data_IF_973207214211
#
_entry.id   IF_973207214211
#
_cell.length_a   1.000
_cell.length_b   1.000
_cell.length_c   1.000
_cell.angle_alpha   90.00
_cell.angle_beta   90.00
_cell.angle_gamma   90.00
#
_symmetry.space_group_name_H-M   'P 1'
#
loop_
_entity.id
_entity.type
_entity.pdbx_description
1 polymer ?
#
# COMPACT_ATOMS: atom_id res chain seq x y z
N UNK A 1 -106.13 -31.43 30.18
CA UNK A 1 -105.92 -31.03 28.94
C UNK A 1 -104.62 -29.92 28.73
N UNK A 2 -104.48 -30.48 27.60
CA UNK A 2 -102.31 -30.17 27.90
C UNK A 2 -101.99 -29.03 28.14
N UNK A 3 -100.74 -28.69 28.51
CA UNK A 3 -99.94 -27.46 28.32
C UNK A 3 -98.88 -27.83 27.29
N UNK A 4 -99.01 -26.48 26.46
CA UNK A 4 -98.48 -26.39 25.13
C UNK A 4 -97.78 -25.15 25.62
N UNK A 5 -96.90 -24.33 26.69
CA UNK A 5 -96.08 -23.41 26.40
C UNK A 5 -95.05 -23.75 25.46
N UNK A 6 -94.82 -23.97 24.37
CA UNK A 6 -93.55 -23.96 23.76
C UNK A 6 -92.33 -22.64 24.00
N UNK A 7 -91.45 -22.64 25.09
CA UNK A 7 -91.01 -21.71 25.50
C UNK A 7 -90.07 -20.84 24.27
N UNK A 8 -90.02 -19.64 23.75
CA UNK A 8 -89.87 -19.58 22.75
C UNK A 8 -87.79 -19.60 23.13
N UNK A 9 -87.14 -20.06 22.11
CA UNK A 9 -85.44 -20.06 22.81
C UNK A 9 -84.90 -19.29 21.68
N UNK A 10 -84.09 -18.39 22.55
CA UNK A 10 -83.25 -17.47 22.28
C UNK A 10 -82.84 -17.33 20.93
N UNK A 11 -83.34 -16.75 19.93
CA UNK A 11 -82.39 -17.05 18.88
C UNK A 11 -80.84 -16.78 18.76
N UNK A 12 -80.27 -17.21 19.24
CA UNK A 12 -78.48 -16.58 19.00
C UNK A 12 -77.71 -16.29 17.86
N UNK A 13 -77.58 -15.53 18.04
CA UNK A 13 -77.17 -14.25 17.20
C UNK A 13 -75.99 -14.95 16.55
N UNK A 14 -76.16 -15.65 15.43
CA UNK A 14 -75.04 -16.21 14.59
C UNK A 14 -74.13 -15.08 14.07
N UNK A 15 -74.50 -13.55 14.02
CA UNK A 15 -73.61 -12.52 13.44
C UNK A 15 -72.54 -12.63 13.90
N UNK A 16 -72.51 -12.75 15.60
CA UNK A 16 -71.44 -12.44 16.30
C UNK A 16 -69.99 -13.25 16.20
N UNK A 17 -70.39 -14.52 15.87
CA UNK A 17 -69.13 -15.98 15.48
C UNK A 17 -68.77 -16.11 14.05
N UNK A 18 -69.05 -15.07 13.03
CA UNK A 18 -68.63 -15.13 11.89
C UNK A 18 -67.29 -13.96 11.27
N UNK A 19 -67.26 -13.50 12.52
CA UNK A 19 -66.23 -12.41 12.52
C UNK A 19 -64.87 -12.91 12.28
N UNK A 20 -64.65 -13.03 13.75
CA UNK A 20 -63.23 -13.71 14.33
C UNK A 20 -62.99 -14.89 13.45
N UNK A 21 -63.42 -15.62 12.71
CA UNK A 21 -62.78 -16.56 12.23
C UNK A 21 -62.36 -16.00 10.57
N UNK A 22 -63.35 -15.07 10.36
CA UNK A 22 -62.50 -14.43 8.45
C UNK A 22 -61.38 -13.56 9.33
N UNK A 23 -61.34 -12.89 10.54
CA UNK A 23 -60.25 -12.14 11.09
C UNK A 23 -59.04 -12.87 11.11
N UNK A 24 -59.02 -14.00 11.31
CA UNK A 24 -57.69 -14.98 11.81
C UNK A 24 -57.41 -15.52 10.09
N UNK A 25 -58.20 -16.02 9.48
CA UNK A 25 -58.16 -16.21 8.19
C UNK A 25 -57.22 -15.05 7.06
N UNK A 26 -57.97 -13.70 7.48
CA UNK A 26 -57.16 -12.76 6.79
C UNK A 26 -55.90 -12.32 6.57
N UNK A 27 -55.80 -12.73 8.44
CA UNK A 27 -54.70 -12.61 8.84
C UNK A 27 -53.45 -13.79 9.04
N UNK A 28 -53.43 -14.68 8.59
CA UNK A 28 -53.41 -15.71 8.31
C UNK A 28 -52.75 -16.10 6.77
N UNK A 29 -53.56 -15.59 5.78
CA UNK A 29 -52.92 -15.02 4.00
C UNK A 29 -52.42 -13.85 4.41
N UNK A 30 -52.59 -13.16 4.86
CA UNK A 30 -51.20 -11.63 4.68
C UNK A 30 -50.16 -12.96 5.15
N UNK A 31 -50.24 -13.18 6.53
CA UNK A 31 -48.37 -13.92 7.06
C UNK A 31 -48.15 -14.41 5.91
N UNK A 32 -48.30 -15.49 5.02
CA UNK A 32 -48.26 -16.26 4.20
C UNK A 32 -47.85 -15.65 2.77
N UNK A 33 -48.50 -14.62 2.44
CA UNK A 33 -48.04 -13.48 1.18
C UNK A 33 -46.23 -12.86 1.67
N UNK A 34 -46.84 -12.48 3.33
CA UNK A 34 -45.50 -11.66 3.78
C UNK A 34 -44.56 -12.89 3.62
N UNK A 35 -44.23 -14.04 4.10
CA UNK A 35 -43.44 -15.01 3.79
C UNK A 35 -43.43 -15.61 2.79
N UNK A 36 -43.90 -15.78 1.55
CA UNK A 36 -43.61 -15.59 0.43
C UNK A 36 -42.94 -14.39 -0.22
N UNK A 37 -43.42 -13.16 0.03
CA UNK A 37 -42.78 -11.93 -0.54
C UNK A 37 -41.15 -12.46 0.13
N UNK A 38 -40.97 -12.50 1.35
CA UNK A 38 -39.76 -12.58 2.43
C UNK A 38 -38.29 -13.26 1.88
N UNK A 39 -38.79 -14.92 1.66
CA UNK A 39 -38.71 -15.67 0.98
C UNK A 39 -37.76 -15.22 -0.54
N UNK A 40 -39.35 -14.52 -1.37
CA UNK A 40 -38.30 -14.20 -2.95
C UNK A 40 -37.08 -13.00 -2.69
N UNK A 41 -37.49 -12.11 -1.54
CA UNK A 41 -36.78 -10.86 -1.70
C UNK A 41 -35.45 -11.65 -1.09
N UNK A 42 -35.17 -13.03 -0.06
CA UNK A 42 -34.14 -13.63 0.10
C UNK A 42 -33.30 -14.28 -0.66
N UNK A 43 -34.02 -14.91 -1.48
CA UNK A 43 -33.58 -15.78 -3.08
C UNK A 43 -32.98 -14.62 -3.61
N UNK A 44 -33.59 -13.52 -4.26
CA UNK A 44 -33.52 -12.46 -4.98
C UNK A 44 -31.92 -11.55 -4.21
N UNK A 45 -31.78 -11.75 -3.24
CA UNK A 45 -30.68 -11.06 -2.38
C UNK A 45 -29.42 -11.75 -2.60
N UNK A 46 -30.09 -13.30 -2.46
CA UNK A 46 -28.85 -14.37 -2.77
C UNK A 46 -28.22 -14.25 -4.33
N UNK A 47 -29.10 -14.31 -4.87
CA UNK A 47 -29.08 -14.92 -6.34
C UNK A 47 -28.29 -13.42 -6.93
N UNK A 48 -28.45 -12.24 -6.44
CA UNK A 48 -27.07 -10.86 -6.35
C UNK A 48 -26.66 -10.85 -5.54
N UNK A 49 -26.33 -11.33 -5.09
CA UNK A 49 -24.53 -11.44 -4.55
C UNK A 49 -23.68 -12.66 -4.92
N UNK A 50 -24.64 -13.72 -5.24
CA UNK A 50 -23.47 -14.55 -6.10
C UNK A 50 -23.21 -13.89 -7.30
N UNK A 51 -23.84 -13.64 -7.98
CA UNK A 51 -24.16 -12.73 -9.64
C UNK A 51 -22.93 -11.71 -9.62
N UNK A 52 -23.08 -10.86 -8.48
CA UNK A 52 -22.02 -9.94 -7.92
C UNK A 52 -20.34 -10.51 -7.78
N UNK A 53 -20.73 -11.54 -7.15
CA UNK A 53 -18.75 -12.52 -6.56
C UNK A 53 -18.83 -13.21 -8.01
N UNK A 54 -19.70 -13.34 -8.97
CA UNK A 54 -18.99 -14.14 -9.89
C UNK A 54 -18.50 -13.10 -11.37
N UNK A 55 -19.17 -11.82 -11.24
CA UNK A 55 -18.58 -10.75 -11.28
C UNK A 55 -17.64 -10.02 -11.25
N UNK A 56 -16.96 -9.58 -9.92
CA UNK A 56 -15.78 -9.56 -9.42
C UNK A 56 -14.50 -10.41 -9.37
N UNK A 57 -14.78 -12.32 -9.65
CA UNK A 57 -14.63 -13.34 -9.86
C UNK A 57 -13.82 -12.84 -11.35
N UNK A 58 -14.50 -12.81 -12.31
CA UNK A 58 -14.29 -12.76 -14.00
C UNK A 58 -13.62 -11.59 -13.59
N UNK A 59 -13.63 -10.23 -13.13
CA UNK A 59 -13.05 -8.65 -13.70
C UNK A 59 -11.64 -9.40 -12.87
N UNK A 60 -11.56 -9.79 -11.53
CA UNK A 60 -10.09 -9.90 -11.25
C UNK A 60 -9.10 -11.01 -12.20
N UNK A 61 -9.67 -11.92 -12.89
CA UNK A 61 -9.25 -12.94 -14.02
C UNK A 61 -8.92 -12.31 -14.62
N UNK A 62 -9.44 -11.47 -15.39
CA UNK A 62 -9.11 -10.54 -16.77
C UNK A 62 -8.36 -9.66 -16.55
N UNK A 63 -8.22 -9.06 -15.07
CA UNK A 63 -7.28 -7.62 -14.72
C UNK A 63 -5.88 -8.78 -14.63
N UNK A 64 -5.91 -10.18 -14.14
CA UNK A 64 -4.65 -11.08 -13.99
C UNK A 64 -4.06 -11.70 -15.48
N UNK A 65 -4.59 -11.40 -16.44
CA UNK A 65 -4.68 -11.97 -17.87
C UNK A 65 -3.96 -10.26 -17.83
N UNK A 66 -4.84 -9.39 -18.21
CA UNK A 66 -4.26 -8.20 -18.30
C UNK A 66 -2.46 -7.81 -18.07
N UNK A 67 -2.22 -8.17 -16.86
CA UNK A 67 -0.89 -8.22 -16.27
C UNK A 67 0.10 -9.02 -16.40
N UNK A 68 -0.79 -10.44 -16.81
CA UNK A 68 0.45 -11.46 -17.41
C UNK A 68 0.69 -11.22 -18.79
N UNK A 69 -0.12 -10.49 -19.89
CA UNK A 69 0.51 -10.17 -20.78
C UNK A 69 2.04 -8.85 -21.05
N UNK A 70 1.13 -7.97 -19.76
CA UNK A 70 2.13 -6.80 -19.65
C UNK A 70 3.45 -6.95 -19.24
N UNK A 71 3.67 -8.01 -18.04
CA UNK A 71 4.50 -8.77 -17.62
C UNK A 71 5.52 -9.44 -18.63
N UNK A 72 5.05 -10.37 -19.57
CA UNK A 72 5.37 -10.98 -20.83
C UNK A 72 5.73 -10.11 -22.08
N UNK A 73 5.14 -8.81 -22.54
CA UNK A 73 5.34 -7.83 -23.09
C UNK A 73 6.88 -7.28 -22.48
N UNK A 74 7.24 -7.07 -20.95
CA UNK A 74 8.40 -5.95 -20.18
C UNK A 74 9.54 -6.82 -20.39
N UNK A 75 8.80 -8.03 -20.40
CA UNK A 75 10.06 -9.64 -19.78
C UNK A 75 11.23 -8.99 -21.57
N UNK A 76 10.11 -8.91 -22.82
CA UNK A 76 10.31 -9.28 -23.61
C UNK A 76 11.23 -8.13 -24.25
N UNK A 77 10.20 -7.37 -23.97
CA UNK A 77 11.49 -5.75 -24.57
C UNK A 77 12.77 -5.40 -23.34
N UNK A 78 12.68 -6.08 -21.96
CA UNK A 78 14.14 -6.33 -21.67
C UNK A 78 15.08 -6.94 -22.26
N UNK A 79 14.50 -8.36 -22.82
CA UNK A 79 15.74 -9.05 -23.49
C UNK A 79 16.04 -8.58 -24.81
N UNK A 80 15.48 -7.82 -25.58
CA UNK A 80 15.47 -7.51 -26.62
C UNK A 80 16.28 -6.17 -26.34
N UNK A 81 16.22 -5.43 -25.04
CA UNK A 81 17.39 -4.20 -24.79
C UNK A 81 18.73 -4.58 -24.42
N UNK A 82 18.36 -5.89 -23.49
CA UNK A 82 19.95 -5.99 -23.28
C UNK A 82 20.92 -6.80 -24.12
N UNK A 83 19.92 -7.52 -25.21
CA UNK A 83 20.41 -7.73 -26.51
C UNK A 83 21.35 -6.73 -27.44
N UNK A 84 20.36 -5.32 -27.48
CA UNK A 84 20.90 -4.27 -28.16
C UNK A 84 22.46 -3.84 -27.43
N UNK A 85 22.25 -3.60 -26.54
CA UNK A 85 23.37 -3.13 -25.21
C UNK A 85 24.15 -4.01 -25.55
N UNK A 86 24.43 -5.42 -25.57
CA UNK A 86 25.14 -5.95 -25.41
C UNK A 86 26.14 -6.22 -27.37
N UNK A 87 25.05 -5.87 -27.93
CA UNK A 87 25.37 -6.15 -29.28
C UNK A 87 26.89 -4.73 -29.03
N UNK A 88 25.81 -3.34 -29.14
CA UNK A 88 26.41 -1.91 -28.81
C UNK A 88 27.84 -1.85 -28.18
N UNK A 89 27.80 -2.80 -26.91
CA UNK A 89 29.71 -2.95 -25.89
C UNK A 89 29.67 -3.67 -27.01
N UNK A 90 29.37 -4.66 -27.30
CA UNK A 90 30.32 -5.60 -28.45
C UNK A 90 31.22 -5.48 -29.56
N UNK A 91 30.26 -4.16 -30.46
CA UNK A 91 30.32 -3.69 -31.56
C UNK A 91 31.77 -1.99 -31.42
N UNK A 92 31.09 -1.22 -30.12
CA UNK A 92 31.92 -0.32 -29.91
C UNK A 92 33.24 -0.38 -29.43
N UNK A 93 33.77 -1.77 -29.84
CA UNK A 93 35.15 -1.60 -29.15
C UNK A 93 36.17 -0.49 -29.20
N UNK A 94 36.47 -0.12 -27.79
CA UNK A 94 37.75 0.62 -28.10
C UNK A 94 36.72 2.30 -27.83
N UNK A 95 36.59 2.99 -26.46
CA UNK A 95 37.46 3.95 -25.94
C UNK A 95 36.65 4.29 -24.72
N UNK A 96 37.48 3.54 -23.56
CA UNK A 96 37.56 4.48 -21.98
C UNK A 96 38.64 3.85 -21.68
N UNK A 97 39.80 3.85 -21.65
CA UNK A 97 40.85 3.45 -20.82
C UNK A 97 40.58 3.48 -19.05
N UNK A 98 39.96 2.81 -18.39
CA UNK A 98 40.93 2.76 -16.93
C UNK A 98 41.25 1.54 -16.32
N UNK A 99 42.93 1.66 -15.84
CA UNK A 99 43.88 0.63 -15.54
C UNK A 99 43.72 -0.59 -15.26
N UNK A 100 44.36 -1.44 -15.35
CA UNK A 100 43.99 -2.85 -15.27
C UNK A 100 44.64 -3.84 -13.61
N UNK A 101 43.50 -4.22 -13.17
CA UNK A 101 44.27 -4.92 -11.95
C UNK A 101 43.81 -6.56 -12.30
N UNK A 102 44.39 -7.29 -12.60
CA UNK A 102 44.33 -8.68 -12.98
C UNK A 102 43.61 -9.01 -12.20
N UNK A 103 42.32 -10.14 -12.53
CA UNK A 103 41.99 -11.68 -12.41
C UNK A 103 41.35 -12.10 -13.39
N UNK A 104 41.92 -13.64 -13.82
CA UNK A 104 41.18 -14.23 -14.33
C UNK A 104 39.78 -15.06 -14.18
N UNK A 105 38.55 -14.37 -14.98
CA UNK A 105 37.48 -15.12 -14.94
C UNK A 105 36.58 -14.75 -16.16
N UNK A 106 36.26 -15.40 -16.88
CA UNK A 106 35.14 -15.50 -17.64
C UNK A 106 33.61 -15.07 -17.31
N UNK A 107 33.28 -13.95 -17.07
CA UNK A 107 32.43 -13.41 -16.47
C UNK A 107 31.45 -12.43 -17.38
N UNK A 108 30.67 -13.08 -17.82
CA UNK A 108 29.55 -12.38 -18.69
C UNK A 108 29.31 -11.46 -18.38
N UNK A 109 29.25 -9.85 -18.69
CA UNK A 109 28.97 -8.71 -18.36
C UNK A 109 27.68 -8.31 -18.29
N UNK A 110 26.83 -9.11 -17.29
CA UNK A 110 25.75 -8.74 -16.80
C UNK A 110 25.81 -7.38 -15.95
N UNK A 111 24.92 -6.46 -16.34
CA UNK A 111 24.68 -5.37 -15.34
C UNK A 111 24.07 -5.76 -14.02
N UNK A 112 24.89 -5.98 -13.46
CA UNK A 112 23.95 -6.31 -11.91
C UNK A 112 24.09 -4.79 -11.21
N UNK A 113 22.84 -4.22 -10.88
CA UNK A 113 23.29 -3.32 -9.81
C UNK A 113 24.12 -3.35 -8.67
N UNK A 114 25.08 -2.25 -8.74
CA UNK A 114 25.95 -2.37 -7.26
C UNK A 114 25.28 -2.59 -5.97
N UNK A 115 26.12 -3.21 -5.44
CA UNK A 115 25.74 -3.98 -4.39
C UNK A 115 25.62 -2.80 -3.30
N UNK A 116 24.95 -2.60 -2.16
CA UNK A 116 24.79 -1.58 -1.48
C UNK A 116 26.20 -1.03 -0.89
N UNK A 117 27.44 -2.13 -0.28
CA UNK A 117 28.63 -1.48 -0.43
C UNK A 117 29.57 -1.18 -1.25
N UNK A 118 29.20 -1.17 -2.50
CA UNK A 118 30.08 -1.01 -3.88
C UNK A 118 29.42 0.54 -4.05
N UNK A 119 27.96 0.89 -3.79
CA UNK A 119 27.64 2.24 -4.29
C UNK A 119 28.65 2.85 -3.36
N UNK A 120 28.05 2.67 -2.00
CA UNK A 120 28.90 3.15 -0.91
C UNK A 120 30.74 3.36 -1.35
N UNK A 121 31.40 2.94 -1.84
CA UNK A 121 32.58 3.14 -2.04
C UNK A 121 32.72 3.63 -2.99
N UNK A 122 32.04 3.79 -4.32
CA UNK A 122 31.93 4.23 -5.53
C UNK A 122 31.47 6.17 -5.21
N UNK A 123 30.48 6.08 -4.11
CA UNK A 123 30.26 7.44 -3.78
C UNK A 123 30.81 8.19 -2.84
N UNK A 124 31.76 7.65 -1.55
CA UNK A 124 32.49 8.50 -0.78
C UNK A 124 33.92 7.77 -0.90
N UNK A 125 34.08 8.75 -0.40
CA UNK A 125 35.94 9.12 -0.84
C UNK A 125 36.84 8.49 0.44
N UNK A 126 36.50 7.21 0.90
CA UNK A 126 37.44 6.80 2.12
C UNK A 126 38.64 6.97 1.85
N UNK A 127 39.48 7.43 1.05
CA UNK A 127 40.98 7.93 1.45
C UNK A 127 41.06 9.01 2.02
N UNK A 128 40.30 9.81 2.58
CA UNK A 128 40.35 11.04 4.00
C UNK A 128 39.83 10.35 4.80
N UNK A 129 39.39 9.55 5.31
CA UNK A 129 38.72 8.94 6.76
C UNK A 129 39.23 7.95 6.84
N UNK A 130 40.52 7.73 7.81
CA UNK A 130 40.77 6.70 8.78
C UNK A 130 39.93 5.90 9.54
N UNK A 131 38.73 5.02 8.94
CA UNK A 131 38.14 4.25 9.49
C UNK A 131 37.83 2.96 8.76
N UNK A 132 39.10 2.43 9.31
CA UNK A 132 39.00 0.61 9.65
C UNK A 132 37.57 0.38 10.08
N UNK A 133 37.08 -0.18 9.24
CA UNK A 133 36.04 -1.20 9.05
C UNK A 133 34.86 -1.72 9.89
N UNK A 134 33.27 -1.75 9.25
CA UNK A 134 32.40 -2.49 9.97
C UNK A 134 31.61 -1.47 11.20
N UNK A 135 30.40 -1.12 10.58
CA UNK A 135 29.50 -1.02 11.07
C UNK A 135 28.75 0.48 10.58
N UNK A 136 28.43 0.83 9.45
CA UNK A 136 27.85 1.82 9.39
C UNK A 136 26.48 1.98 9.38
N UNK A 137 25.83 2.29 10.76
CA UNK A 137 24.33 2.02 10.99
C UNK A 137 23.34 2.76 10.29
N UNK A 138 23.30 3.10 8.88
CA UNK A 138 22.14 2.99 8.59
C UNK A 138 21.20 3.15 8.95
N UNK A 139 20.58 4.04 9.30
CA UNK A 139 18.97 4.58 9.92
C UNK A 139 18.80 5.16 11.38
N UNK A 140 19.43 5.26 12.18
CA UNK A 140 19.60 5.46 13.31
C UNK A 140 19.80 7.06 13.43
N UNK A 141 19.24 7.99 14.20
CA UNK A 141 19.20 9.32 15.34
C UNK A 141 19.53 8.23 16.57
N UNK A 142 21.27 8.28 16.79
CA UNK A 142 22.17 7.97 17.88
C UNK A 142 22.24 9.47 18.99
N UNK A 143 22.41 9.26 20.00
CA UNK A 143 23.45 9.94 20.97
C UNK A 143 24.15 9.79 21.56
N UNK A 144 25.29 10.93 20.92
CA UNK A 144 26.78 11.05 21.39
C UNK A 144 26.77 12.69 22.35
N UNK A 145 27.10 12.13 23.66
CA UNK A 145 27.18 13.23 24.25
C UNK A 145 26.10 14.29 24.56
N UNK A 146 24.61 13.44 24.75
CA UNK A 146 23.50 14.59 24.87
C UNK A 146 23.20 15.34 23.96
N UNK A 147 23.90 15.41 22.77
CA UNK A 147 23.44 15.77 21.46
C UNK A 147 22.64 14.58 20.70
N UNK A 148 21.31 14.63 20.47
CA UNK A 148 20.68 14.19 18.98
C UNK A 148 21.20 14.56 18.23
N UNK A 149 21.67 13.21 17.27
CA UNK A 149 22.56 13.33 15.67
C UNK A 149 21.47 12.71 14.96
N UNK A 150 21.01 13.22 14.05
CA UNK A 150 20.00 12.70 12.48
C UNK A 150 21.44 12.30 11.99
N UNK A 151 21.09 10.97 11.13
CA UNK A 151 21.78 10.32 9.82
C UNK A 151 21.33 10.81 8.55
N UNK A 152 21.60 10.96 7.60
CA UNK A 152 21.03 11.29 6.39
C UNK A 152 19.96 10.61 6.18
N UNK A 153 19.40 9.04 6.50
CA UNK A 153 18.13 8.95 6.38
C UNK A 153 17.18 9.83 7.57
N UNK A 154 17.47 9.07 8.63
CA UNK A 154 16.37 10.02 9.93
C UNK A 154 16.33 11.78 9.14
N UNK A 155 17.27 12.32 8.87
CA UNK A 155 16.70 13.39 7.98
C UNK A 155 15.71 13.52 7.55
N UNK A 156 15.73 12.67 6.45
CA UNK A 156 14.52 12.19 5.71
C UNK A 156 13.46 12.22 6.12
N UNK A 157 13.36 11.37 6.86
CA UNK A 157 12.20 10.90 7.88
C UNK A 157 11.72 12.04 8.63
N UNK A 158 12.34 12.49 9.09
CA UNK A 158 11.98 14.06 9.74
C UNK A 158 11.48 15.41 8.90
N UNK A 159 12.08 15.67 8.18
CA UNK A 159 11.43 16.35 7.07
C UNK A 159 10.40 15.87 6.86
N UNK A 160 10.15 14.89 6.62
CA UNK A 160 9.05 14.47 5.99
C UNK A 160 7.29 14.42 6.99
N UNK A 161 7.94 14.09 8.48
CA UNK A 161 7.33 14.11 9.37
C UNK A 161 6.69 15.42 9.96
N UNK A 162 7.60 16.23 9.67
CA UNK A 162 7.37 17.91 10.07
C UNK A 162 7.16 18.70 8.82
N UNK A 163 6.74 17.97 7.12
CA UNK A 163 6.01 18.80 6.74
C UNK A 163 4.87 17.61 6.44
N UNK A 164 4.35 16.37 7.38
CA UNK A 164 2.90 16.19 7.61
C UNK A 164 2.30 16.89 8.35
N UNK A 165 3.18 17.30 9.40
CA UNK A 165 2.11 17.99 10.56
C UNK A 165 2.10 19.14 10.13
N UNK A 166 2.83 19.97 9.29
CA UNK A 166 2.38 21.61 9.21
C UNK A 166 1.64 21.62 7.78
N UNK A 167 1.13 21.05 7.61
CA UNK A 167 0.44 21.05 5.97
C UNK A 167 0.84 22.58 5.28
N UNK A 168 0.28 23.23 5.65
CA UNK A 168 0.13 24.99 5.71
C UNK A 168 1.30 26.09 5.19
N UNK A 169 2.61 24.75 5.36
CA UNK A 169 4.07 25.90 5.32
C UNK A 169 4.89 24.41 4.17
N UNK A 170 5.03 25.34 3.29
CA UNK A 170 6.18 24.80 1.96
C UNK A 170 7.68 25.04 2.28
N UNK A 171 7.86 23.60 2.26
CA UNK A 171 9.47 23.18 2.85
C UNK A 171 9.72 22.88 1.32
N UNK A 172 10.88 23.59 1.10
CA UNK A 172 11.80 23.22 0.31
C UNK A 172 13.11 22.30 0.90
N UNK A 173 12.46 20.93 0.25
CA UNK A 173 13.18 19.80 0.79
C UNK A 173 14.74 20.15 0.03
N UNK A 174 15.16 20.78 -0.86
CA UNK A 174 15.99 20.12 -2.26
C UNK A 174 17.03 21.71 -1.34
N UNK A 175 16.40 22.81 -1.11
CA UNK A 175 17.61 23.92 -0.44
C UNK A 175 18.04 23.43 0.96
N UNK A 176 16.98 22.62 1.75
CA UNK A 176 17.40 22.51 3.03
C UNK A 176 18.88 21.34 2.82
N UNK A 177 18.46 20.41 2.28
CA UNK A 177 19.92 19.21 1.54
C UNK A 177 21.22 19.89 1.26
N UNK A 178 20.62 20.52 0.19
CA UNK A 178 22.04 21.58 -0.13
C UNK A 178 22.57 22.21 1.15
N UNK A 179 21.91 23.10 1.93
CA UNK A 179 22.60 23.49 3.05
C UNK A 179 23.35 22.92 4.17
N UNK A 180 22.45 21.36 4.28
CA UNK A 180 23.00 20.51 5.07
C UNK A 180 24.75 19.90 4.83
N UNK A 181 24.67 19.52 3.37
CA UNK A 181 25.73 19.61 2.48
C UNK A 181 26.99 19.90 3.20
N UNK A 182 27.46 19.33 3.42
CA UNK A 182 29.29 19.80 3.86
C UNK A 182 29.19 20.23 5.53
N UNK A 183 28.43 20.44 6.10
CA UNK A 183 28.54 20.43 7.67
C UNK A 183 28.51 19.11 8.51
N UNK A 184 28.51 17.72 7.84
CA UNK A 184 28.46 16.49 8.45
C UNK A 184 29.39 16.40 9.45
N UNK A 185 29.36 15.75 10.64
CA UNK A 185 30.17 14.81 11.43
C UNK A 185 29.98 13.53 11.23
N UNK A 186 31.84 13.23 11.55
CA UNK A 186 31.61 11.42 10.80
C UNK A 186 31.82 10.96 13.00
N UNK A 187 30.43 10.36 13.50
CA UNK A 187 31.04 9.69 14.17
C UNK A 187 30.81 8.12 14.56
N UNK A 188 32.00 7.73 13.57
CA UNK A 188 31.65 5.55 13.28
C UNK A 188 30.69 5.35 12.66
N UNK A 189 29.67 5.44 12.59
CA UNK A 189 28.34 4.96 12.36
C UNK A 189 28.01 5.64 10.43
N UNK A 190 28.80 6.73 10.57
CA UNK A 190 28.35 7.56 9.32
C UNK A 190 28.62 9.13 9.55
N UNK A 191 28.03 9.51 8.11
CA UNK A 191 27.71 11.37 8.16
C UNK A 191 26.70 11.12 8.65
N UNK A 192 26.90 12.58 9.99
CA UNK A 192 25.04 13.06 10.96
C UNK A 192 25.12 13.87 10.80
N UNK A 193 24.24 14.70 11.11
CA UNK A 193 24.24 15.88 11.38
C UNK A 193 23.35 16.06 13.05
N UNK A 194 23.82 17.37 13.51
CA UNK A 194 23.58 17.68 15.05
C UNK A 194 21.57 18.37 14.69
N UNK A 195 21.12 17.94 15.56
CA UNK A 195 19.56 18.34 15.51
C UNK A 195 19.82 19.57 15.58
N UNK A 196 19.86 20.58 16.32
CA UNK A 196 20.08 22.01 16.57
C UNK A 196 20.33 22.33 14.97
N UNK A 197 21.10 21.90 14.29
CA UNK A 197 21.86 22.56 12.63
C UNK A 197 20.54 22.39 12.01
N UNK A 198 19.96 21.34 12.19
CA UNK A 198 18.95 20.42 11.05
C UNK A 198 17.65 21.75 11.61
N UNK A 199 17.14 21.49 12.76
CA UNK A 199 16.23 22.60 13.06
C UNK A 199 16.25 24.24 12.61
N UNK A 200 17.93 24.71 13.01
CA UNK A 200 18.27 26.41 12.36
C UNK A 200 17.70 26.41 11.31
N UNK A 201 18.35 25.69 10.40
CA UNK A 201 17.92 25.34 8.70
C UNK A 201 16.72 25.04 8.39
N UNK A 202 15.95 24.22 9.15
CA UNK A 202 14.52 24.28 8.83
C UNK A 202 13.78 25.70 8.78
N UNK A 203 14.08 25.74 9.89
CA UNK A 203 13.11 27.18 10.42
C UNK A 203 13.93 28.62 9.42
N UNK A 204 15.00 29.02 8.61
CA UNK A 204 15.24 29.17 7.64
C UNK A 204 14.58 29.50 6.45
N UNK A 205 14.19 27.72 5.88
CA UNK A 205 13.77 27.51 4.72
C UNK A 205 12.61 26.98 4.35
N UNK A 206 11.89 27.22 5.80
CA UNK A 206 10.16 27.69 5.71
C UNK A 206 9.97 29.06 5.16
N UNK A 207 8.78 28.48 4.53
CA UNK A 207 8.44 29.95 3.53
C UNK A 207 6.60 30.04 4.41
#
# INVERSE_FOLDING_TARGET
MEDNNYGEYPVFNTEYYITDKNIDDETYERRKAQNRAAQRAFRERKEGKLRELTIKLQNAEKEREKLEIQLKQLREKNVKLGMENQILLSSSGSSISISPVSDNRNDNIMFKFPTKKEFINKSVDLSQHNSSNSNILIGQSYEINDEKLLTISAIWDYLYEFKQLNEDVEINISKIMEELRGKEKCHGFGPAYKLSLVNEIIIRHVV
#
